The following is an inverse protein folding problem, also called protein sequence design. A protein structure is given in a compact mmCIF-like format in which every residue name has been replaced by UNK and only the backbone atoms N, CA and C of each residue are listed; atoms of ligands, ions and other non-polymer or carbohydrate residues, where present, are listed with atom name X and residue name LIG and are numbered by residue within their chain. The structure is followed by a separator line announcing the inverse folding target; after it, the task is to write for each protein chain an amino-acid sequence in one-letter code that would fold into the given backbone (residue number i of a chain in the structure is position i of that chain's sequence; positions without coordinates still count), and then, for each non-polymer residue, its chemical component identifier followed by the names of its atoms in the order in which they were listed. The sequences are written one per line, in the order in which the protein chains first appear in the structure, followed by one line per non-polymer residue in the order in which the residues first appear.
data_IF_194576567992
#
_entry.id   IF_194576567992
#
_cell.length_a   1.000
_cell.length_b   1.000
_cell.length_c   1.000
_cell.angle_alpha   90.00
_cell.angle_beta   90.00
_cell.angle_gamma   90.00
#
_symmetry.space_group_name_H-M   'P 1'
#
loop_
_entity.id
_entity.type
_entity.pdbx_description
1 polymer ?
#
# COMPACT_ATOMS: atom_id res chain seq x y z
N UNK A 1 56.58 -2.76 25.21
CA UNK A 1 55.38 -3.90 24.53
C UNK A 1 54.53 -4.35 25.22
N UNK A 2 53.97 -4.28 26.71
CA UNK A 2 52.84 -4.21 27.53
C UNK A 2 51.43 -3.44 27.60
N UNK A 3 52.32 -2.60 26.89
CA UNK A 3 51.47 -0.72 26.66
C UNK A 3 50.26 -1.43 25.84
N UNK A 4 51.02 -1.42 24.72
CA UNK A 4 50.64 -1.84 22.95
C UNK A 4 49.92 -3.15 23.34
N UNK A 5 50.15 -4.23 24.06
CA UNK A 5 49.27 -4.91 24.08
C UNK A 5 48.01 -4.97 24.77
N UNK A 6 48.22 -3.77 26.23
CA UNK A 6 47.16 -3.42 26.89
C UNK A 6 45.54 -2.70 25.68
N UNK A 7 46.45 -1.61 24.63
CA UNK A 7 46.23 -0.71 23.63
C UNK A 7 45.01 -1.86 23.02
N UNK A 8 45.80 -2.75 22.14
CA UNK A 8 44.97 -3.83 21.37
C UNK A 8 43.81 -4.83 22.18
N UNK A 9 43.92 -5.04 23.64
CA UNK A 9 42.92 -5.18 24.08
C UNK A 9 41.64 -4.83 24.25
N UNK A 10 41.95 -3.67 24.20
CA UNK A 10 41.15 -2.36 24.63
C UNK A 10 40.16 -1.95 23.56
N UNK A 11 40.72 -1.70 22.39
CA UNK A 11 40.65 -1.67 20.92
C UNK A 11 39.38 -2.94 20.40
N UNK A 12 40.00 -4.21 21.49
CA UNK A 12 39.11 -5.52 20.55
C UNK A 12 37.95 -5.48 21.25
N UNK A 13 38.18 -5.32 22.87
CA UNK A 13 36.70 -5.27 23.67
C UNK A 13 35.58 -4.23 23.20
N UNK A 14 36.17 -2.73 22.62
CA UNK A 14 35.55 -1.73 22.58
C UNK A 14 34.49 -2.35 21.32
N UNK A 15 35.19 -3.23 20.28
CA UNK A 15 34.67 -3.54 18.95
C UNK A 15 33.72 -5.13 19.22
N UNK A 16 33.95 -5.33 19.76
CA UNK A 16 32.92 -6.46 20.82
C UNK A 16 31.61 -5.71 21.00
N UNK A 17 31.89 -4.96 22.24
CA UNK A 17 30.79 -4.14 23.09
C UNK A 17 29.85 -3.65 21.92
N UNK A 18 30.40 -2.81 20.89
CA UNK A 18 29.77 -1.89 19.70
C UNK A 18 28.95 -3.02 18.91
N UNK A 19 29.35 -3.98 18.53
CA UNK A 19 28.92 -4.95 17.63
C UNK A 19 27.57 -5.77 18.55
N UNK A 20 28.02 -6.32 19.82
CA UNK A 20 27.00 -6.47 20.88
C UNK A 20 25.84 -5.77 20.92
N UNK A 21 26.17 -3.79 20.97
CA UNK A 21 25.03 -3.02 21.06
C UNK A 21 24.26 -2.96 19.80
N UNK A 22 25.20 -3.17 18.68
CA UNK A 22 24.16 -3.05 17.57
C UNK A 22 23.56 -3.98 17.23
N UNK A 23 23.86 -5.28 17.43
CA UNK A 23 22.86 -6.65 17.58
C UNK A 23 21.79 -6.69 18.66
N UNK A 24 22.14 -6.13 19.24
CA UNK A 24 20.90 -5.86 20.40
C UNK A 24 19.68 -4.92 19.87
N UNK A 25 20.33 -3.71 19.37
CA UNK A 25 19.20 -2.33 18.78
C UNK A 25 18.66 -3.22 17.93
N UNK A 26 19.28 -3.86 17.01
CA UNK A 26 18.97 -4.72 15.99
C UNK A 26 17.68 -5.67 15.88
N UNK A 27 18.01 -6.78 16.97
CA UNK A 27 16.87 -7.63 17.88
C UNK A 27 15.81 -6.56 18.54
N UNK A 28 16.49 -5.66 19.12
CA UNK A 28 14.74 -4.90 19.40
C UNK A 28 14.21 -4.89 18.64
N UNK A 29 14.46 -4.49 17.25
CA UNK A 29 13.73 -3.63 16.39
C UNK A 29 13.25 -5.06 15.30
N UNK A 30 13.72 -6.59 15.35
CA UNK A 30 13.09 -7.36 14.78
C UNK A 30 11.77 -7.60 14.90
N UNK A 31 11.02 -7.60 15.75
CA UNK A 31 9.76 -7.97 16.25
C UNK A 31 8.82 -7.29 15.18
N UNK A 32 9.32 -5.41 15.76
CA UNK A 32 7.78 -5.16 14.99
C UNK A 32 8.17 -5.23 13.17
N UNK A 33 9.25 -5.27 12.60
CA UNK A 33 9.66 -5.72 11.21
C UNK A 33 9.17 -7.16 10.84
N UNK A 34 9.15 -8.10 11.83
CA UNK A 34 8.41 -9.17 11.66
C UNK A 34 6.57 -8.80 11.25
N UNK A 35 6.14 -8.29 12.15
CA UNK A 35 4.85 -8.14 12.36
C UNK A 35 4.80 -7.41 10.95
N UNK A 36 4.96 -6.50 10.64
CA UNK A 36 4.86 -5.57 9.50
C UNK A 36 5.19 -6.60 8.12
N UNK A 37 6.44 -6.96 8.20
CA UNK A 37 6.02 -8.33 7.08
C UNK A 37 5.16 -9.52 6.97
N UNK A 38 4.92 -9.41 7.95
CA UNK A 38 3.36 -10.91 7.97
C UNK A 38 2.40 -10.29 7.66
N UNK A 39 2.03 -8.78 8.38
CA UNK A 39 1.14 -7.96 7.79
C UNK A 39 0.88 -7.28 6.38
N UNK A 40 2.09 -7.50 5.32
CA UNK A 40 2.61 -7.48 4.29
C UNK A 40 1.82 -8.56 3.25
N UNK A 41 2.61 -9.81 3.88
CA UNK A 41 2.25 -11.03 3.20
C UNK A 41 0.63 -10.84 3.20
N UNK A 42 -0.34 -10.86 4.03
CA UNK A 42 -1.91 -11.41 3.84
C UNK A 42 -2.32 -10.15 3.23
N UNK A 43 -2.16 -9.01 3.20
CA UNK A 43 -2.22 -7.90 1.93
C UNK A 43 -2.20 -7.89 0.96
N UNK A 44 -1.23 -8.65 0.66
CA UNK A 44 -0.58 -9.96 -0.44
C UNK A 44 -1.92 -10.41 -1.27
N UNK A 45 -1.23 -11.70 -0.33
CA UNK A 45 -2.34 -12.57 -0.50
C UNK A 45 -3.97 -12.14 -0.95
N UNK A 46 -4.47 -11.49 0.12
CA UNK A 46 -5.75 -11.00 0.13
C UNK A 46 -5.98 -9.68 -1.25
N UNK A 47 -5.14 -9.13 -1.60
CA UNK A 47 -4.98 -8.41 -2.74
C UNK A 47 -5.12 -9.37 -4.33
N UNK A 48 -4.14 -10.49 -4.22
CA UNK A 48 -4.00 -12.02 -5.46
C UNK A 48 -5.45 -12.39 -5.04
N UNK A 49 -6.18 -12.97 -4.14
CA UNK A 49 -7.31 -13.36 -4.17
C UNK A 49 -8.52 -12.33 -4.35
N UNK A 50 -8.54 -11.23 -4.22
CA UNK A 50 -9.58 -9.99 -5.03
C UNK A 50 -9.20 -10.22 -6.77
N UNK A 51 -8.19 -10.10 -6.92
CA UNK A 51 -7.58 -10.00 -8.30
C UNK A 51 -8.16 -11.06 -8.59
N UNK A 52 -7.84 -12.60 -8.00
CA UNK A 52 -8.26 -13.98 -9.30
C UNK A 52 -9.56 -13.86 -8.73
N UNK A 53 -10.58 -13.26 -8.29
CA UNK A 53 -11.99 -13.29 -8.14
C UNK A 53 -12.75 -12.39 -8.58
N UNK A 54 -11.59 -11.41 -9.13
CA UNK A 54 -12.36 -9.83 -10.25
C UNK A 54 -12.30 -10.59 -11.71
N UNK A 55 -10.92 -11.34 -11.51
CA UNK A 55 -10.75 -11.99 -12.99
C UNK A 55 -12.11 -13.11 -13.29
N UNK A 56 -12.08 -14.20 -12.78
CA UNK A 56 -13.22 -15.50 -12.67
C UNK A 56 -14.88 -14.19 -12.27
N UNK A 57 -14.98 -12.85 -11.93
CA UNK A 57 -15.99 -12.48 -12.10
C UNK A 57 -16.18 -12.18 -13.98
N UNK A 58 -15.30 -11.62 -14.35
CA UNK A 58 -14.88 -10.36 -16.15
C UNK A 58 -15.30 -12.02 -16.86
N UNK A 59 -14.25 -13.06 -16.46
CA UNK A 59 -14.28 -14.15 -17.26
C UNK A 59 -15.73 -14.91 -17.46
N UNK A 60 -16.59 -15.03 -16.32
CA UNK A 60 -17.72 -15.50 -16.13
C UNK A 60 -19.05 -14.34 -16.94
N UNK A 61 -18.82 -13.57 -16.97
CA UNK A 61 -19.44 -12.08 -17.21
C UNK A 61 -19.06 -12.04 -19.19
N UNK A 62 -17.61 -12.53 -19.64
CA UNK A 62 -17.53 -12.71 -21.00
C UNK A 62 -18.01 -14.27 -21.32
N UNK A 63 -18.16 -15.09 -20.62
CA UNK A 63 -18.53 -16.69 -21.06
C UNK A 63 -20.31 -16.42 -21.02
N UNK A 64 -21.10 -15.90 -19.88
CA UNK A 64 -22.32 -15.41 -20.54
C UNK A 64 -22.74 -14.57 -21.60
N UNK A 65 -22.32 -13.56 -22.34
CA UNK A 65 -22.53 -12.86 -23.42
C UNK A 65 -21.92 -14.07 -24.58
N UNK A 66 -20.46 -14.68 -24.78
CA UNK A 66 -20.71 -15.50 -25.76
C UNK A 66 -20.95 -17.06 -25.84
N UNK A 67 -21.60 -17.45 -24.77
CA UNK A 67 -21.94 -18.87 -24.51
C UNK A 67 -20.86 -19.41 -23.96
N UNK A 68 -21.46 -21.00 -23.34
CA UNK A 68 -20.62 -21.72 -21.96
C UNK A 68 -19.51 -22.55 -23.58
N UNK A 69 -19.54 -22.42 -24.53
CA UNK A 69 -18.95 -23.06 -25.99
C UNK A 69 -18.11 -22.57 -26.31
N UNK A 70 -17.44 -21.25 -26.20
CA UNK A 70 -16.74 -20.83 -26.29
C UNK A 70 -15.07 -21.14 -25.73
N UNK A 71 -14.40 -21.09 -26.57
CA UNK A 71 -12.75 -21.53 -25.92
C UNK A 71 -12.55 -19.98 -25.52
N UNK A 72 -11.87 -19.96 -23.68
CA UNK A 72 -11.55 -19.28 -23.03
C UNK A 72 -10.07 -18.13 -24.09
N UNK A 73 -9.38 -19.06 -24.97
CA UNK A 73 -8.06 -19.47 -25.38
C UNK A 73 -8.78 -18.47 -27.27
N UNK A 74 -9.77 -18.49 -27.42
CA UNK A 74 -10.37 -17.65 -28.60
C UNK A 74 -9.66 -16.48 -28.61
N UNK A 75 -9.67 -15.74 -29.85
CA UNK A 75 -9.16 -14.40 -29.88
C UNK A 75 -10.07 -13.72 -29.24
N UNK A 76 -11.60 -13.62 -29.72
CA UNK A 76 -12.78 -12.89 -29.67
C UNK A 76 -13.01 -12.60 -28.20
N UNK A 77 -12.81 -14.03 -27.54
CA UNK A 77 -13.22 -13.88 -26.02
C UNK A 77 -11.98 -13.48 -25.59
N UNK A 78 -10.65 -13.04 -25.57
CA UNK A 78 -10.21 -12.17 -24.96
C UNK A 78 -10.05 -10.59 -25.67
N UNK A 79 -10.55 -10.78 -26.88
CA UNK A 79 -10.82 -8.89 -26.99
C UNK A 79 -12.10 -8.47 -26.21
N UNK A 80 -13.10 -9.19 -25.79
CA UNK A 80 -14.06 -8.72 -25.11
C UNK A 80 -13.60 -8.92 -23.84
N UNK A 81 -12.73 -9.79 -23.31
CA UNK A 81 -12.62 -9.61 -21.85
C UNK A 81 -11.61 -8.36 -21.54
N UNK A 82 -10.55 -7.98 -22.22
CA UNK A 82 -9.65 -6.68 -22.72
C UNK A 82 -10.66 -5.21 -22.30
N UNK A 83 -11.87 -5.60 -23.39
CA UNK A 83 -12.90 -4.58 -23.41
C UNK A 83 -13.80 -4.46 -22.06
N UNK A 84 -14.32 -5.30 -21.63
CA UNK A 84 -14.58 -5.38 -20.03
C UNK A 84 -13.68 -4.66 -19.47
N UNK A 85 -12.37 -5.35 -19.39
CA UNK A 85 -11.34 -4.18 -18.22
C UNK A 85 -11.42 -3.30 -18.53
N UNK A 86 -11.21 -2.44 -19.79
CA UNK A 86 -10.79 -1.22 -20.25
C UNK A 86 -12.66 -0.54 -19.99
N UNK A 87 -13.65 -1.01 -19.81
CA UNK A 87 -14.88 -0.37 -19.14
C UNK A 87 -14.90 -0.38 -17.90
N UNK A 88 -14.51 -1.43 -17.34
CA UNK A 88 -14.15 -1.37 -15.83
C UNK A 88 -13.37 -0.21 -15.38
N UNK A 89 -12.10 -0.27 -15.63
CA UNK A 89 -10.89 0.49 -15.81
C UNK A 89 -11.17 2.01 -15.55
N UNK A 90 -12.27 2.63 -16.66
CA UNK A 90 -12.81 3.60 -16.99
C UNK A 90 -13.74 4.37 -15.58
N UNK A 91 -14.52 3.55 -15.53
CA UNK A 91 -15.74 3.56 -14.66
C UNK A 91 -15.08 3.57 -13.38
N UNK A 92 -13.79 2.88 -13.06
CA UNK A 92 -12.87 3.06 -11.43
C UNK A 92 -12.32 4.22 -11.37
N UNK A 93 -11.89 4.79 -12.64
CA UNK A 93 -11.12 6.24 -12.46
C UNK A 93 -12.34 7.51 -12.50
N UNK A 94 -12.88 7.07 -13.27
CA UNK A 94 -14.50 8.41 -13.05
C UNK A 94 -14.67 8.66 -11.81
N UNK A 95 -15.02 7.30 -10.76
CA UNK A 95 -15.79 7.04 -9.42
C UNK A 95 -14.69 7.80 -8.57
N UNK A 96 -13.33 7.22 -8.69
CA UNK A 96 -11.92 7.95 -7.59
C UNK A 96 -12.00 9.40 -7.91
N UNK A 97 -12.53 9.97 -9.42
CA UNK A 97 -12.15 11.39 -9.77
C UNK A 97 -12.92 11.93 -8.91
N UNK A 98 -14.40 11.84 -9.20
CA UNK A 98 -15.75 11.82 -8.65
C UNK A 98 -15.76 12.01 -6.99
N UNK A 99 -15.10 11.16 -6.06
CA UNK A 99 -15.06 10.89 -4.77
C UNK A 99 -13.82 12.40 -4.16
N UNK A 100 -12.60 12.20 -5.12
CA UNK A 100 -11.30 13.19 -4.94
C UNK A 100 -12.11 14.65 -5.11
N UNK A 101 -12.94 14.94 -6.40
CA UNK A 101 -13.90 15.91 -6.20
C UNK A 101 -14.78 16.24 -5.13
N UNK A 102 -15.41 15.36 -4.68
CA UNK A 102 -16.66 15.21 -3.46
C UNK A 102 -15.70 15.58 -2.28
N UNK A 103 -14.83 14.69 -1.84
CA UNK A 103 -14.13 14.96 -0.84
C UNK A 103 -13.49 16.73 -0.68
N UNK A 104 -12.71 17.19 -1.75
CA UNK A 104 -12.75 18.50 -1.80
C UNK A 104 -13.11 19.43 -1.56
N UNK A 105 -14.60 19.33 -2.13
CA UNK A 105 -15.86 19.75 -1.88
C UNK A 105 -16.25 19.77 -0.24
N UNK A 106 -16.30 19.05 0.08
CA UNK A 106 -16.65 18.52 1.78
C UNK A 106 -15.52 19.31 2.43
N UNK A 107 -14.30 19.27 2.76
CA UNK A 107 -13.00 19.52 3.20
C UNK A 107 -13.10 21.28 3.13
N UNK A 108 -13.47 21.84 1.59
CA UNK A 108 -13.51 23.72 1.52
C UNK A 108 -15.02 23.65 1.91
N UNK A 109 -16.28 23.06 2.23
CA UNK A 109 -17.05 23.41 3.42
C UNK A 109 -17.36 23.57 4.43
N UNK A 110 -16.16 22.44 5.02
CA UNK A 110 -15.54 22.17 6.26
C UNK A 110 -14.66 23.50 6.74
N UNK A 111 -13.96 24.03 5.82
CA UNK A 111 -13.26 24.81 5.86
C UNK A 111 -13.81 26.26 6.06
N UNK A 112 -15.10 26.37 5.00
CA UNK A 112 -15.84 27.61 5.31
C UNK A 112 -17.12 27.50 6.48
N UNK A 113 -17.26 26.58 7.25
CA UNK A 113 -17.87 26.93 8.29
C UNK A 113 -17.13 26.97 9.48
N UNK A 114 -15.77 26.97 8.97
CA UNK A 114 -14.91 27.35 10.13
C UNK A 114 -14.72 29.10 10.66
N UNK A 115 -15.13 29.52 9.39
CA UNK A 115 -14.34 30.88 9.33
C UNK A 115 -16.05 31.72 8.75
N UNK A 116 -16.57 32.75 9.28
CA UNK A 116 -16.64 34.16 9.71
C UNK A 116 -16.69 34.63 10.99
N UNK A 117 -15.75 34.35 11.96
CA UNK A 117 -16.23 34.75 13.33
C UNK A 117 -14.97 35.17 13.84
N UNK A 118 -13.84 34.81 13.83
CA UNK A 118 -12.51 35.41 14.30
C UNK A 118 -11.55 36.60 14.33
N UNK A 119 -11.89 37.23 12.77
CA UNK A 119 -11.40 38.79 12.65
C UNK A 119 -12.14 39.76 12.66
N UNK A 120 -12.36 40.11 13.67
CA UNK A 120 -13.19 41.68 14.17
C UNK A 120 -12.91 41.69 15.72
N UNK A 121 -11.76 41.85 15.95
CA UNK A 121 -11.07 43.29 16.75
C UNK A 121 -9.55 43.32 16.94
N UNK A 122 -9.38 44.27 16.65
CA UNK A 122 -8.08 44.85 16.52
C UNK A 122 -8.30 45.93 17.57
N UNK A 123 -7.68 46.91 18.31
CA UNK A 123 -7.44 47.86 19.25
C UNK A 123 -8.35 47.69 20.98
N UNK A 124 -8.10 47.79 21.93
CA UNK A 124 -6.35 48.88 22.09
C UNK A 124 -5.76 48.68 23.60
#
# INVERSE_FOLDING_TARGET
MQESLRVQQLAEEQKRKAREQLIAESMAKMPQMIENWRRQQRERREKEKADKERRARLQAEAQERLGYHVDPRSTRFQELLQDLEKQQRKRLKEEKQRQKKEARTAAMAATADQDPADSMAPSS
#
